data_IF_966070681489
#
_entry.id   IF_966070681489
#
_cell.length_a   1.000
_cell.length_b   1.000
_cell.length_c   1.000
_cell.angle_alpha   90.00
_cell.angle_beta   90.00
_cell.angle_gamma   90.00
#
_symmetry.space_group_name_H-M   'P 1'
#
loop_
_entity.id
_entity.type
_entity.pdbx_description
1 polymer ?
#
# COMPACT_ATOMS: atom_id res chain seq x y z
N UNK A 1 1.99 -55.65 -59.22
CA UNK A 1 2.84 -54.27 -58.74
C UNK A 1 2.06 -53.30 -58.63
N UNK A 2 1.34 -53.26 -57.08
CA UNK A 2 1.75 -52.50 -55.83
C UNK A 2 1.97 -51.45 -55.56
N UNK A 3 1.66 -50.22 -55.01
CA UNK A 3 1.68 -49.17 -54.23
C UNK A 3 2.44 -48.29 -55.24
N UNK A 4 2.40 -46.70 -55.02
CA UNK A 4 1.09 -46.27 -53.79
C UNK A 4 1.39 -44.33 -53.43
N UNK A 5 0.54 -43.75 -53.52
CA UNK A 5 1.08 -42.34 -53.41
C UNK A 5 1.82 -41.73 -51.99
N UNK A 6 2.68 -40.94 -52.04
CA UNK A 6 3.14 -39.94 -51.18
C UNK A 6 2.89 -38.68 -51.54
N UNK A 7 1.75 -37.82 -51.11
CA UNK A 7 1.82 -36.16 -51.60
C UNK A 7 2.32 -35.88 -49.74
N UNK A 8 3.22 -35.21 -49.50
CA UNK A 8 3.06 -34.56 -48.06
C UNK A 8 3.16 -33.70 -48.10
N UNK A 9 2.24 -32.71 -47.22
CA UNK A 9 2.17 -31.20 -47.15
C UNK A 9 3.15 -30.66 -45.99
N UNK A 10 3.86 -29.41 -46.18
CA UNK A 10 4.30 -28.74 -45.27
C UNK A 10 4.08 -27.59 -45.44
N UNK A 11 2.60 -27.38 -44.44
CA UNK A 11 2.20 -26.00 -43.95
C UNK A 11 0.99 -26.51 -42.99
N UNK A 12 1.75 -25.75 -41.92
CA UNK A 12 1.01 -25.39 -41.22
C UNK A 12 1.77 -25.72 -39.38
N UNK A 13 2.08 -24.65 -39.25
CA UNK A 13 2.68 -24.63 -37.19
C UNK A 13 3.42 -23.49 -36.78
N UNK A 14 2.39 -22.52 -37.56
CA UNK A 14 2.86 -20.91 -37.05
C UNK A 14 1.41 -20.09 -36.49
N UNK A 15 0.77 -20.52 -36.25
CA UNK A 15 -0.84 -20.02 -35.67
C UNK A 15 -1.67 -20.35 -34.16
N UNK A 16 -0.62 -20.87 -33.31
CA UNK A 16 -1.09 -21.48 -31.99
C UNK A 16 -0.30 -20.57 -30.89
N UNK A 17 0.17 -19.67 -31.04
CA UNK A 17 1.02 -18.79 -30.26
C UNK A 17 0.42 -17.44 -29.60
N UNK A 18 0.05 -16.75 -30.46
CA UNK A 18 -1.15 -15.79 -30.53
C UNK A 18 -2.19 -15.51 -30.03
N UNK A 19 -2.99 -16.13 -30.56
CA UNK A 19 -4.38 -16.74 -29.44
C UNK A 19 -4.40 -17.03 -27.83
N UNK A 20 -3.28 -17.25 -27.24
CA UNK A 20 -3.19 -17.09 -25.65
C UNK A 20 -2.80 -15.87 -25.05
N UNK A 21 -2.14 -15.34 -25.85
CA UNK A 21 -1.44 -13.65 -25.19
C UNK A 21 -2.37 -12.59 -25.12
N UNK A 22 -3.53 -12.68 -26.36
CA UNK A 22 -4.31 -11.98 -26.02
C UNK A 22 -5.42 -12.04 -25.05
N UNK A 23 -5.77 -13.21 -25.03
CA UNK A 23 -6.95 -14.25 -24.05
C UNK A 23 -6.68 -13.45 -22.68
N UNK A 24 -5.21 -13.71 -22.11
CA UNK A 24 -4.99 -13.69 -21.01
C UNK A 24 -4.37 -12.40 -20.21
N UNK A 25 -4.49 -11.59 -21.32
CA UNK A 25 -4.65 -9.69 -21.28
C UNK A 25 -5.76 -9.36 -20.84
N UNK A 26 -7.08 -9.99 -21.63
CA UNK A 26 -7.99 -9.68 -21.64
C UNK A 26 -8.78 -9.90 -20.77
N UNK A 27 -8.66 -11.14 -20.09
CA UNK A 27 -9.12 -11.68 -18.49
C UNK A 27 -8.38 -11.25 -17.84
N UNK A 28 -7.00 -10.69 -17.72
CA UNK A 28 -6.35 -10.11 -16.60
C UNK A 28 -7.00 -8.59 -16.47
N UNK A 29 -7.08 -7.86 -17.32
CA UNK A 29 -7.77 -6.58 -17.46
C UNK A 29 -9.30 -6.43 -16.58
N UNK A 30 -10.08 -7.12 -17.03
CA UNK A 30 -11.19 -7.88 -16.79
C UNK A 30 -11.35 -8.43 -15.06
N UNK A 31 -10.62 -8.85 -14.65
CA UNK A 31 -10.50 -8.93 -13.28
C UNK A 31 -9.61 -7.83 -12.74
N UNK A 32 -8.88 -7.16 -13.17
CA UNK A 32 -9.01 -5.87 -12.50
C UNK A 32 -9.73 -4.79 -12.45
N UNK A 33 -10.94 -4.63 -13.29
CA UNK A 33 -11.32 -3.68 -13.39
C UNK A 33 -12.69 -3.87 -12.43
N UNK A 34 -13.56 -5.10 -12.38
CA UNK A 34 -14.11 -6.09 -11.25
C UNK A 34 -13.36 -5.29 -10.05
N UNK A 35 -12.46 -5.98 -9.77
CA UNK A 35 -12.36 -6.02 -8.11
C UNK A 35 -11.83 -4.25 -8.05
N UNK A 36 -11.56 -3.56 -8.92
CA UNK A 36 -11.57 -1.96 -8.89
C UNK A 36 -12.80 -1.35 -8.19
N UNK A 37 -13.99 -1.96 -9.00
CA UNK A 37 -15.21 -1.94 -8.86
C UNK A 37 -16.12 -2.02 -7.42
N UNK A 38 -15.09 -3.44 -6.80
CA UNK A 38 -15.59 -3.92 -5.52
C UNK A 38 -14.35 -3.06 -4.43
N UNK A 39 -13.44 -2.76 -4.82
CA UNK A 39 -12.85 -1.34 -3.81
C UNK A 39 -13.35 -0.69 -3.62
N UNK A 40 -13.44 0.60 -4.52
CA UNK A 40 -14.29 1.69 -4.80
C UNK A 40 -14.97 2.04 -3.63
N UNK A 41 -16.14 1.61 -3.10
CA UNK A 41 -16.65 2.05 -1.96
C UNK A 41 -16.21 1.02 -0.93
N UNK A 42 -15.56 0.11 -0.45
CA UNK A 42 -14.52 -0.10 0.43
C UNK A 42 -13.56 1.17 1.42
N UNK A 43 -12.90 1.21 -0.26
CA UNK A 43 -11.85 2.57 0.03
C UNK A 43 -12.49 3.61 0.77
N UNK A 44 -13.39 4.17 -0.23
CA UNK A 44 -13.95 5.41 0.32
C UNK A 44 -15.38 5.08 2.01
N UNK A 45 -14.93 4.09 2.24
CA UNK A 45 -15.42 3.98 3.91
C UNK A 45 -14.44 3.72 4.71
N UNK A 46 -13.44 3.38 4.23
CA UNK A 46 -11.82 2.80 5.36
C UNK A 46 -11.01 4.38 5.51
N UNK A 47 -11.33 4.86 4.67
CA UNK A 47 -10.06 6.23 4.42
C UNK A 47 -10.54 7.82 4.78
N UNK A 48 -11.19 7.02 6.37
CA UNK A 48 -11.15 8.48 6.88
C UNK A 48 -10.77 9.58 7.49
N UNK A 49 -8.98 9.40 6.94
CA UNK A 49 -8.54 10.70 7.40
C UNK A 49 -8.37 11.47 5.64
N UNK A 50 -8.94 11.37 4.80
CA UNK A 50 -9.42 12.01 3.39
C UNK A 50 -10.52 13.12 3.71
N UNK A 51 -9.83 13.97 4.70
CA UNK A 51 -10.91 15.02 5.25
C UNK A 51 -10.04 16.75 5.07
N UNK A 52 -10.58 17.80 3.98
CA UNK A 52 -9.84 18.57 4.02
C UNK A 52 -8.48 18.87 3.12
N UNK A 53 -8.81 18.46 1.85
CA UNK A 53 -6.99 17.83 0.79
C UNK A 53 -6.81 19.20 0.36
N UNK A 54 -5.83 19.39 0.95
CA UNK A 54 -4.74 20.29 0.13
C UNK A 54 -3.38 19.54 -0.62
N UNK A 55 -3.57 20.17 -1.66
CA UNK A 55 -1.94 19.88 -2.56
C UNK A 55 -0.49 20.27 -1.89
N UNK A 56 0.13 19.29 -1.50
CA UNK A 56 1.11 20.47 -0.85
C UNK A 56 2.16 19.21 -1.60
N UNK A 57 3.57 19.97 -1.39
CA UNK A 57 5.15 19.25 -2.11
C UNK A 57 6.06 18.54 -0.86
N UNK A 58 6.46 17.72 -0.73
CA UNK A 58 6.92 17.32 0.22
C UNK A 58 8.18 16.66 -0.34
N UNK A 59 9.68 17.14 0.34
CA UNK A 59 10.86 16.74 0.48
C UNK A 59 10.73 15.18 0.29
N UNK A 60 11.86 14.98 -1.13
CA UNK A 60 11.87 13.54 -1.43
C UNK A 60 10.47 12.54 -2.37
N UNK A 61 9.59 13.28 -2.43
CA UNK A 61 8.24 13.03 -3.09
C UNK A 61 7.93 13.86 -4.23
N UNK A 62 8.58 14.71 -4.53
CA UNK A 62 8.50 16.02 -5.33
C UNK A 62 7.81 15.90 -6.55
N UNK A 63 7.63 14.52 -6.99
CA UNK A 63 6.94 13.92 -8.48
C UNK A 63 5.40 13.73 -7.82
N UNK A 64 5.26 13.22 -6.99
CA UNK A 64 4.07 12.17 -6.65
C UNK A 64 2.85 13.48 -6.20
N UNK A 65 1.48 12.90 -6.45
CA UNK A 65 0.40 13.83 -5.97
C UNK A 65 0.18 13.37 -4.76
N UNK A 66 1.06 14.20 -3.77
CA UNK A 66 0.59 14.10 -2.46
C UNK A 66 -0.16 15.52 -1.83
N UNK A 67 -1.33 15.03 -0.81
CA UNK A 67 -2.03 15.35 -0.51
C UNK A 67 -1.86 15.36 1.00
N UNK A 68 -1.57 17.14 1.99
CA UNK A 68 -2.32 16.97 3.00
C UNK A 68 -3.91 17.03 3.29
N UNK A 69 -4.26 16.45 4.56
CA UNK A 69 -5.34 16.45 5.13
C UNK A 69 -5.31 17.20 5.94
N UNK A 70 -6.39 17.32 6.80
CA UNK A 70 -6.87 17.96 8.44
C UNK A 70 -7.78 17.00 8.70
N UNK A 71 -7.94 16.22 9.64
CA UNK A 71 -9.15 15.72 9.94
C UNK A 71 -9.36 15.90 11.81
N UNK A 72 -10.75 15.66 11.78
CA UNK A 72 -11.01 15.09 13.17
C UNK A 72 -11.66 14.04 13.79
N UNK A 73 -11.34 13.54 14.39
CA UNK A 73 -11.99 12.08 15.23
C UNK A 73 -12.15 12.22 16.35
N UNK A 74 -13.63 11.89 17.33
CA UNK A 74 -14.09 11.98 18.40
C UNK A 74 -13.82 10.23 19.24
N UNK A 75 -12.77 10.66 20.46
CA UNK A 75 -12.72 9.71 21.24
C UNK A 75 -14.07 9.30 21.31
N UNK A 76 -14.20 7.85 21.01
CA UNK A 76 -15.93 7.30 21.44
C UNK A 76 -16.17 7.26 23.22
N UNK A 77 -14.93 6.83 23.90
CA UNK A 77 -14.63 6.71 25.39
C UNK A 77 -14.99 8.00 26.50
N UNK A 78 -14.40 9.07 25.78
CA UNK A 78 -13.99 10.03 26.54
C UNK A 78 -15.36 11.46 25.93
N UNK A 79 -15.81 11.79 24.30
CA UNK A 79 -16.26 12.63 23.78
C UNK A 79 -15.37 13.39 23.62
N UNK A 80 -13.97 13.38 23.59
CA UNK A 80 -12.94 14.61 23.26
C UNK A 80 -13.20 14.15 21.73
N UNK A 81 -13.11 15.60 20.99
CA UNK A 81 -12.78 15.56 19.62
C UNK A 81 -11.04 16.23 19.49
N UNK A 82 -10.40 15.44 18.85
CA UNK A 82 -9.12 15.24 18.33
C UNK A 82 -8.94 15.80 16.82
N UNK A 83 -8.11 16.92 16.58
CA UNK A 83 -7.69 17.51 14.75
C UNK A 83 -6.29 17.53 14.66
N UNK A 84 -6.18 16.79 13.56
CA UNK A 84 -4.67 16.21 13.47
C UNK A 84 -4.42 16.43 11.81
N UNK A 85 -3.49 16.84 10.96
CA UNK A 85 -2.71 16.99 10.31
C UNK A 85 -1.83 15.50 9.40
N UNK A 86 -1.83 14.96 8.21
CA UNK A 86 -1.22 14.15 8.18
C UNK A 86 -1.13 14.07 6.20
N UNK A 87 -0.13 14.07 5.56
CA UNK A 87 0.21 13.85 4.24
C UNK A 87 0.25 12.82 3.98
N UNK A 88 -0.72 12.12 2.79
CA UNK A 88 -0.37 11.47 2.25
C UNK A 88 -0.87 10.91 0.94
N UNK A 89 -0.28 9.76 0.01
CA UNK A 89 -0.15 9.49 -1.22
C UNK A 89 -0.98 8.08 -1.21
N UNK A 90 -2.33 8.41 -1.43
CA UNK A 90 -3.02 6.98 -1.39
C UNK A 90 -3.60 6.72 -2.84
N UNK A 91 -2.96 5.79 -3.29
CA UNK A 91 -3.46 4.71 -4.54
C UNK A 91 -4.91 5.13 -4.68
N UNK A 92 -5.50 5.04 -6.27
CA UNK A 92 -7.23 4.94 -6.15
C UNK A 92 -7.24 3.71 -6.51
N UNK A 93 -8.47 3.22 -6.66
CA UNK A 93 -9.20 1.71 -6.54
C UNK A 93 -8.33 1.04 -7.39
N UNK A 94 -8.65 1.52 -8.73
CA UNK A 94 -7.36 1.02 -10.39
C UNK A 94 -6.51 0.35 -9.48
N UNK A 95 -5.38 1.30 -9.83
CA UNK A 95 -3.98 0.94 -9.40
C UNK A 95 -3.73 0.38 -8.21
N UNK A 96 -4.51 0.10 -7.16
CA UNK A 96 -4.78 -0.84 -6.22
C UNK A 96 -5.09 -2.48 -6.45
N UNK A 97 -6.24 -2.27 -7.00
CA UNK A 97 -6.62 -3.83 -7.98
C UNK A 97 -5.16 -3.82 -8.64
N UNK A 98 -4.70 -3.52 -9.84
CA UNK A 98 -3.52 -3.34 -10.27
C UNK A 98 -2.32 -4.04 -9.47
N UNK A 99 -2.47 -3.73 -8.46
CA UNK A 99 -1.35 -4.48 -7.48
C UNK A 99 -1.75 -5.64 -7.33
N UNK A 100 -3.25 -5.36 -6.57
CA UNK A 100 -3.21 -7.35 -6.07
C UNK A 100 -3.48 -7.79 -6.87
N UNK A 101 -4.06 -7.74 -7.95
CA UNK A 101 -3.96 -8.81 -9.13
C UNK A 101 -2.46 -9.59 -9.78
N UNK A 102 -1.73 -8.67 -9.73
CA UNK A 102 -0.26 -8.76 -10.42
C UNK A 102 0.41 -9.62 -9.31
N UNK A 103 0.53 -9.24 -7.69
CA UNK A 103 0.91 -10.27 -6.87
C UNK A 103 -0.26 -11.70 -6.77
N UNK A 104 -1.05 -11.79 -6.94
CA UNK A 104 -1.80 -13.06 -6.77
C UNK A 104 -0.78 -13.59 -8.46
N UNK A 105 -0.79 -12.86 -9.42
CA UNK A 105 -0.44 -13.71 -10.38
C UNK A 105 0.99 -14.26 -10.08
N UNK A 106 1.97 -13.46 -9.49
CA UNK A 106 3.05 -13.71 -9.67
C UNK A 106 3.27 -14.67 -8.53
N UNK A 107 2.42 -14.48 -7.26
CA UNK A 107 2.81 -15.74 -6.41
C UNK A 107 2.60 -16.78 -6.38
N UNK A 108 0.50 -17.42 -7.15
CA UNK A 108 0.49 -18.22 -7.32
C UNK A 108 -0.07 -18.74 -8.92
N UNK A 109 0.26 -17.97 -9.67
CA UNK A 109 -0.44 -18.01 -10.67
C UNK A 109 -1.78 -17.79 -11.40
N UNK A 110 -2.84 -17.55 -10.80
CA UNK A 110 -4.01 -16.74 -10.70
C UNK A 110 -4.36 -15.71 -9.59
N UNK A 111 -5.39 -15.41 -10.32
CA UNK A 111 -5.88 -14.24 -9.18
C UNK A 111 -6.94 -14.43 -8.88
N UNK A 112 -7.80 -15.91 -8.68
CA UNK A 112 -9.00 -15.96 -8.08
C UNK A 112 -8.95 -15.41 -6.87
N UNK A 113 -10.87 -15.35 -6.85
CA UNK A 113 -11.41 -14.40 -6.13
C UNK A 113 -10.98 -14.82 -4.25
N UNK A 114 -10.73 -15.81 -3.92
CA UNK A 114 -10.23 -16.06 -2.60
C UNK A 114 -9.11 -15.64 -2.74
N UNK A 115 -8.11 -15.40 -3.36
CA UNK A 115 -6.76 -14.66 -3.00
C UNK A 115 -6.94 -13.23 -3.50
N UNK A 116 -7.40 -12.48 -4.21
CA UNK A 116 -7.74 -11.53 -4.56
C UNK A 116 -9.05 -10.53 -2.85
N UNK A 117 -9.30 -10.83 -2.52
CA UNK A 117 -10.09 -11.19 -1.34
C UNK A 117 -9.34 -10.86 -0.29
N UNK A 118 -8.57 -11.69 0.19
CA UNK A 118 -7.75 -11.98 1.28
C UNK A 118 -6.40 -11.07 1.26
N UNK A 119 -5.93 -10.72 0.10
CA UNK A 119 -5.23 -9.21 0.09
C UNK A 119 -5.84 -7.90 0.08
N UNK A 120 -6.86 -8.35 -0.34
CA UNK A 120 -8.07 -7.20 -0.26
C UNK A 120 -8.40 -6.52 1.60
N UNK A 121 -8.74 -8.01 1.87
CA UNK A 121 -9.06 -7.75 3.31
C UNK A 121 -8.07 -7.40 4.23
N UNK A 122 -6.71 -8.11 4.18
CA UNK A 122 -5.79 -7.40 4.57
C UNK A 122 -5.46 -6.00 4.30
N UNK A 123 -6.18 -5.47 3.64
CA UNK A 123 -5.09 -3.89 3.20
C UNK A 123 -6.01 -3.22 3.65
N UNK A 124 -7.22 -3.39 3.75
CA UNK A 124 -8.37 -2.74 4.02
C UNK A 124 -8.29 -2.70 5.56
N UNK A 125 -8.14 -4.27 6.30
CA UNK A 125 -8.08 -4.29 7.64
C UNK A 125 -6.41 -3.42 8.34
N UNK A 126 -5.49 -3.59 7.73
CA UNK A 126 -4.83 -2.62 8.22
C UNK A 126 -4.69 -1.30 7.91
N UNK A 127 -5.08 -0.79 6.78
CA UNK A 127 -4.20 0.93 6.14
C UNK A 127 -6.05 1.62 5.93
N UNK A 128 -6.72 0.79 5.71
CA UNK A 128 -7.96 1.43 4.68
C UNK A 128 -7.01 2.09 3.66
N UNK A 129 -6.26 0.98 2.66
CA UNK A 129 -5.94 1.45 1.61
C UNK A 129 -4.62 2.84 1.86
N UNK A 130 -4.39 3.18 2.99
CA UNK A 130 -3.58 4.51 3.08
C UNK A 130 -2.29 4.46 3.13
N UNK A 131 -1.17 5.37 2.84
CA UNK A 131 -0.01 5.27 2.53
C UNK A 131 0.54 6.80 3.01
N UNK A 132 0.36 6.93 4.79
CA UNK A 132 0.96 7.91 5.07
C UNK A 132 2.31 8.39 4.71
N UNK A 133 2.50 9.69 4.25
CA UNK A 133 3.97 9.93 3.93
C UNK A 133 4.98 10.79 5.34
N UNK A 134 3.77 11.56 5.60
CA UNK A 134 4.34 12.46 6.79
C UNK A 134 3.57 13.42 7.64
N UNK A 135 3.39 12.99 8.96
CA UNK A 135 2.59 13.95 9.94
C UNK A 135 2.23 12.78 11.26
N UNK A 136 1.23 13.20 11.66
CA UNK A 136 0.55 12.14 12.74
C UNK A 136 -1.07 11.80 12.81
N UNK A 137 -1.14 10.65 12.56
CA UNK A 137 -2.25 9.63 12.61
C UNK A 137 -2.75 9.82 14.28
N UNK A 138 -3.99 9.98 14.75
CA UNK A 138 -4.77 9.11 15.55
C UNK A 138 -4.83 7.90 15.61
N UNK A 139 -4.67 7.13 16.25
CA UNK A 139 -5.46 5.34 16.22
C UNK A 139 -5.58 4.75 17.66
N UNK A 140 -6.69 4.06 17.33
CA UNK A 140 -7.35 3.13 18.96
C UNK A 140 -6.78 2.06 18.89
N UNK A 141 -5.61 1.49 18.98
CA UNK A 141 -4.74 0.23 18.71
C UNK A 141 -4.72 -0.49 19.89
N UNK A 142 -3.77 0.07 21.24
CA UNK A 142 -3.56 -1.35 22.04
C UNK A 142 -3.17 -0.14 23.73
N UNK A 143 -4.39 -0.13 24.60
CA UNK A 143 -5.89 -0.74 23.98
C UNK A 143 -6.66 -0.13 23.26
N UNK A 144 -7.21 -1.19 22.15
CA UNK A 144 -8.48 -0.88 21.68
C UNK A 144 -9.73 -0.14 22.71
N UNK A 145 -9.46 0.89 23.44
CA UNK A 145 -10.61 1.22 24.75
C UNK A 145 -11.35 2.59 23.82
N UNK A 146 -11.33 2.86 22.62
CA UNK A 146 -11.89 4.28 22.12
C UNK A 146 -11.68 5.25 22.52
N UNK A 147 -10.43 5.75 22.77
CA UNK A 147 -9.59 6.26 22.79
C UNK A 147 -8.20 6.40 22.07
N UNK A 148 -7.83 7.85 20.78
CA UNK A 148 -6.84 7.09 19.70
C UNK A 148 -5.67 7.94 20.78
N UNK A 149 -4.67 7.57 20.33
CA UNK A 149 -2.98 7.90 20.61
C UNK A 149 -2.80 8.42 19.17
N UNK A 150 -1.64 8.80 20.11
CA UNK A 150 -0.73 9.50 18.82
C UNK A 150 -0.07 8.69 18.56
N UNK A 151 0.37 8.38 17.24
CA UNK A 151 1.15 8.04 16.39
C UNK A 151 1.92 8.58 15.16
N UNK A 152 3.21 9.30 14.85
CA UNK A 152 4.30 9.46 13.40
C UNK A 152 4.09 8.34 12.58
N UNK A 153 4.11 9.51 11.40
CA UNK A 153 4.52 8.44 10.37
C UNK A 153 5.23 8.84 9.58
N UNK A 154 6.40 8.03 8.81
CA UNK A 154 7.03 8.47 7.79
C UNK A 154 7.15 7.96 6.64
N UNK A 155 7.03 7.98 5.31
CA UNK A 155 7.15 6.82 4.02
C UNK A 155 6.26 5.24 4.30
N UNK A 156 5.45 5.47 4.95
CA UNK A 156 4.11 4.79 4.93
C UNK A 156 4.90 3.50 6.25
N UNK A 157 5.09 3.95 7.09
CA UNK A 157 6.15 3.41 8.16
C UNK A 157 5.71 4.27 9.25
N UNK A 158 4.76 3.58 11.05
CA UNK A 158 4.99 4.32 11.47
C UNK A 158 6.61 4.93 12.47
N UNK A 159 6.82 6.00 13.04
CA UNK A 159 7.93 6.48 13.53
C UNK A 159 7.98 7.14 15.22
N UNK A 160 8.68 7.38 15.69
CA UNK A 160 8.67 8.33 16.76
C UNK A 160 9.60 9.64 16.25
N UNK A 161 9.24 10.63 16.57
CA UNK A 161 9.78 12.03 15.96
C UNK A 161 10.55 12.89 17.14
N UNK A 162 11.50 13.20 17.24
CA UNK A 162 11.84 14.17 18.33
C UNK A 162 11.38 15.32 18.52
N UNK A 163 10.65 15.36 19.66
CA UNK A 163 9.62 16.49 19.96
C UNK A 163 8.50 16.10 19.65
N UNK A 164 7.72 15.32 19.06
CA UNK A 164 6.14 14.90 19.31
C UNK A 164 6.15 13.71 20.33
N UNK A 165 5.07 14.01 21.01
CA UNK A 165 4.59 12.46 21.70
C UNK A 165 3.94 11.77 21.20
N UNK A 166 4.81 10.26 21.80
CA UNK A 166 4.16 8.59 20.78
C UNK A 166 3.01 7.94 22.16
N UNK A 167 2.18 7.88 21.41
CA UNK A 167 1.05 7.32 22.22
C UNK A 167 0.46 8.09 23.12
N UNK A 168 0.48 9.42 23.26
CA UNK A 168 -0.15 10.16 24.11
C UNK A 168 -1.44 10.20 23.58
N UNK A 169 -2.23 10.32 24.63
CA UNK A 169 -3.83 10.17 24.40
C UNK A 169 -4.77 11.36 24.55
N UNK A 170 -3.81 12.65 24.26
CA UNK A 170 -3.94 14.67 24.62
C UNK A 170 -4.01 14.70 22.56
N UNK A 171 -4.49 15.95 22.92
CA UNK A 171 -4.37 16.66 21.57
C UNK A 171 -2.89 16.74 21.32
N UNK A 172 -2.45 16.54 20.33
CA UNK A 172 -1.12 17.15 19.76
C UNK A 172 -1.31 18.67 19.46
N UNK A 173 -0.20 19.25 20.31
CA UNK A 173 0.13 20.47 20.11
C UNK A 173 0.09 21.12 18.86
N UNK A 174 -0.13 22.59 18.10
CA UNK A 174 -0.04 23.00 17.00
C UNK A 174 1.84 22.92 16.78
N UNK A 175 2.65 22.74 17.53
CA UNK A 175 3.50 22.76 16.96
C UNK A 175 4.52 21.15 17.03
N UNK A 176 3.73 20.48 18.18
CA UNK A 176 3.85 18.74 17.71
C UNK A 176 3.47 18.65 15.84
N UNK A 177 2.48 19.07 16.15
CA UNK A 177 2.11 18.65 14.30
C UNK A 177 2.85 19.31 13.55
N UNK A 178 3.13 21.01 13.46
CA UNK A 178 3.86 20.95 12.03
C UNK A 178 5.65 20.33 12.44
N UNK A 179 5.84 19.82 13.54
CA UNK A 179 7.00 19.57 13.57
C UNK A 179 6.97 18.15 12.96
N UNK A 180 5.73 17.32 13.29
CA UNK A 180 5.62 16.03 12.80
C UNK A 180 5.63 16.30 10.68
N UNK A 181 4.81 17.37 10.40
CA UNK A 181 4.50 17.35 9.07
C UNK A 181 6.34 17.64 8.48
N UNK A 182 7.02 18.31 8.81
CA UNK A 182 8.53 19.07 8.87
C UNK A 182 9.30 17.88 9.09
N UNK A 183 9.35 16.83 9.69
CA UNK A 183 10.23 15.65 10.29
C UNK A 183 11.24 15.45 9.07
N UNK A 184 12.44 15.47 9.27
CA UNK A 184 13.22 14.43 8.51
C UNK A 184 13.79 13.31 9.51
N UNK A 185 14.33 12.60 8.33
CA UNK A 185 14.82 11.01 8.97
C UNK A 185 15.83 11.40 10.22
N UNK A 186 16.59 12.60 10.16
CA UNK A 186 17.43 12.87 11.35
C UNK A 186 16.30 13.10 12.75
N UNK A 187 15.19 13.74 12.50
CA UNK A 187 14.58 13.73 13.86
C UNK A 187 14.00 12.68 14.24
N UNK A 188 13.75 11.16 12.97
CA UNK A 188 13.07 10.05 13.83
C UNK A 188 14.51 9.74 14.73
N UNK A 189 13.83 9.07 16.11
CA UNK A 189 14.32 8.21 16.72
C UNK A 189 14.34 7.03 17.18
N UNK A 190 13.19 6.32 16.68
CA UNK A 190 12.66 5.09 16.34
C UNK A 190 11.87 4.63 14.88
N UNK A 191 11.94 3.74 14.13
CA UNK A 191 11.30 3.23 13.01
C UNK A 191 10.46 1.53 13.50
N UNK A 192 9.76 1.82 13.17
CA UNK A 192 8.69 0.29 13.23
C UNK A 192 8.46 -0.05 12.07
N UNK A 193 7.96 -1.89 12.23
CA UNK A 193 8.30 -2.56 11.47
C UNK A 193 7.77 -2.83 10.27
N UNK A 194 6.13 -2.31 10.35
CA UNK A 194 5.26 -2.07 9.38
C UNK A 194 4.89 -1.37 8.06
N UNK A 195 5.59 -1.71 6.87
CA UNK A 195 5.24 -0.92 5.91
C UNK A 195 3.48 -0.77 5.49
N UNK A 196 3.14 0.46 5.42
CA UNK A 196 1.93 0.37 4.49
C UNK A 196 1.84 -0.25 3.05
N UNK A 197 0.70 -0.46 2.47
CA UNK A 197 -0.57 -0.19 2.93
C UNK A 197 -1.29 -1.52 3.63
N UNK A 198 -0.26 -2.37 3.15
CA UNK A 198 -0.46 -4.18 3.51
C UNK A 198 -0.03 -4.81 4.65
N UNK A 199 1.23 -3.68 5.23
CA UNK A 199 1.83 -4.01 6.49
C UNK A 199 2.70 -5.37 6.25
N UNK A 200 3.40 -4.72 4.85
CA UNK A 200 4.75 -5.91 4.65
C UNK A 200 5.40 -5.80 6.18
N UNK A 201 6.41 -6.81 6.82
CA UNK A 201 7.25 -6.38 7.66
C UNK A 201 9.00 -6.19 7.06
N UNK A 202 9.81 -5.97 7.96
CA UNK A 202 11.19 -6.24 6.91
C UNK A 202 11.52 -7.88 6.99
N UNK A 203 11.10 -8.48 8.28
CA UNK A 203 11.56 -9.54 7.73
C UNK A 203 10.26 -10.40 6.88
N UNK A 204 9.41 -10.43 6.71
CA UNK A 204 8.80 -11.00 5.32
C UNK A 204 9.36 -10.15 3.83
N UNK A 205 9.82 -9.12 3.85
CA UNK A 205 10.43 -8.60 2.82
C UNK A 205 11.76 -9.27 2.60
N UNK A 206 12.61 -9.68 3.71
CA UNK A 206 13.97 -10.55 3.58
C UNK A 206 13.85 -11.97 3.16
N UNK A 207 12.59 -12.52 3.48
CA UNK A 207 12.28 -14.06 2.98
C UNK A 207 11.30 -13.72 2.21
N UNK A 208 11.10 -12.62 1.59
CA UNK A 208 10.61 -12.84 -0.02
C UNK A 208 11.78 -12.52 -0.89
N UNK A 209 13.00 -12.68 -0.80
CA UNK A 209 14.29 -12.43 -1.45
C UNK A 209 15.05 -10.73 -1.27
N UNK A 210 14.24 -10.18 -0.37
CA UNK A 210 14.65 -8.27 -0.35
C UNK A 210 16.24 -8.61 0.26
N UNK A 211 17.12 -7.51 -1.16
CA UNK A 211 18.42 -7.58 -0.37
C UNK A 211 18.84 -6.71 -0.07
N UNK A 212 18.30 -5.32 0.30
CA UNK A 212 18.31 -4.11 0.77
C UNK A 212 18.90 -4.05 2.31
N UNK A 213 19.33 -3.38 3.10
CA UNK A 213 19.36 -3.29 4.52
C UNK A 213 18.02 -2.70 4.86
N UNK A 214 17.80 -3.52 5.60
CA UNK A 214 15.99 -3.42 6.40
C UNK A 214 16.70 -2.48 7.92
N UNK A 215 17.56 -2.46 8.40
CA UNK A 215 17.97 -1.79 9.78
C UNK A 215 17.36 -0.59 10.35
N UNK A 216 16.86 -0.29 11.10
CA UNK A 216 16.61 1.16 11.23
C UNK A 216 15.44 1.91 10.60
N UNK A 217 16.50 3.20 10.49
CA UNK A 217 15.89 4.32 9.07
C UNK A 217 15.98 3.72 8.06
N UNK A 218 17.10 2.63 7.41
CA UNK A 218 17.07 2.37 5.90
C UNK A 218 15.61 1.96 5.81
N UNK A 219 15.14 1.42 6.65
CA UNK A 219 13.51 1.00 6.30
C UNK A 219 12.65 1.81 5.54
N UNK A 220 12.58 2.64 6.04
CA UNK A 220 12.02 4.29 5.35
C UNK A 220 12.41 4.51 3.88
N UNK A 221 13.80 4.45 3.71
CA UNK A 221 14.04 4.66 2.43
C UNK A 221 13.86 3.73 1.53
N UNK A 222 13.80 2.66 1.70
CA UNK A 222 13.15 1.30 1.31
C UNK A 222 11.56 1.50 1.00
N UNK A 223 10.70 1.39 1.69
CA UNK A 223 9.60 1.91 1.90
C UNK A 223 9.32 3.36 0.82
N UNK A 224 9.33 4.18 1.11
CA UNK A 224 9.75 4.72 -0.06
C UNK A 224 9.86 4.90 -0.99
N UNK A 225 11.38 4.50 -2.31
CA UNK A 225 11.43 3.85 -3.02
C UNK A 225 10.63 2.81 -3.60
N UNK A 226 10.31 1.74 -2.75
CA UNK A 226 9.38 0.37 -3.26
C UNK A 226 7.72 1.51 -3.72
N UNK A 227 7.37 2.07 -2.45
CA UNK A 227 6.33 2.27 -2.97
C UNK A 227 6.27 3.79 -4.21
N UNK A 228 7.77 4.78 -4.50
CA UNK A 228 7.62 5.11 -5.74
C UNK A 228 7.73 4.55 -7.02
N UNK A 229 8.26 3.77 -7.21
CA UNK A 229 8.66 2.50 -8.14
C UNK A 229 6.87 1.89 -8.36
N UNK A 230 6.45 1.40 -7.58
CA UNK A 230 5.00 1.09 -7.63
C UNK A 230 3.91 1.77 -8.17
N UNK A 231 3.96 3.41 -7.71
CA UNK A 231 2.96 4.07 -8.48
C UNK A 231 3.01 4.35 -9.73
N UNK A 232 3.61 4.16 -10.63
CA UNK A 232 3.64 4.34 -12.10
C UNK A 232 3.69 2.87 -12.66
N UNK A 233 3.42 1.52 -11.89
CA UNK A 233 3.20 0.36 -12.07
C UNK A 233 2.71 -0.52 -12.02
N UNK A 234 2.28 -1.88 -12.53
CA UNK A 234 1.00 -2.65 -11.94
C UNK A 234 1.99 -3.48 -11.02
N UNK A 235 3.21 -3.23 -10.54
CA UNK A 235 4.18 -3.97 -9.83
C UNK A 235 4.26 -2.93 -8.30
N UNK A 236 3.68 -3.61 -7.41
CA UNK A 236 4.02 -3.34 -6.02
C UNK A 236 4.71 -4.24 -5.10
N UNK A 237 5.73 -4.55 -4.97
CA UNK A 237 7.26 -5.29 -4.44
C UNK A 237 6.88 -5.26 -3.28
N UNK A 238 6.56 -4.50 -2.24
CA UNK A 238 5.72 -5.02 -0.93
C UNK A 238 5.07 -6.02 -0.97
N UNK A 239 3.83 -5.47 -1.42
CA UNK A 239 2.57 -6.25 -1.41
C UNK A 239 2.70 -8.10 -2.01
N UNK A 240 3.63 -7.87 -3.13
CA UNK A 240 4.35 -9.27 -3.88
C UNK A 240 4.75 -10.09 -2.31
N UNK A 241 5.99 -9.22 -1.47
CA UNK A 241 6.80 -10.04 -0.98
C UNK A 241 5.40 -10.46 0.15
N UNK A 242 4.79 -9.50 0.61
CA UNK A 242 3.49 -10.23 1.52
C UNK A 242 2.91 -11.02 1.13
N UNK A 243 2.54 -11.22 -0.03
CA UNK A 243 2.06 -12.37 -0.44
C UNK A 243 2.47 -13.81 -0.56
N UNK A 244 4.39 -13.55 -0.72
CA UNK A 244 4.93 -14.83 -1.26
C UNK A 244 4.94 -15.02 0.11
N UNK A 245 4.97 -14.66 1.32
CA UNK A 245 4.99 -15.27 2.77
C UNK A 245 3.75 -15.99 3.14
N UNK A 246 2.85 -15.33 3.04
CA UNK A 246 1.28 -15.28 3.64
C UNK A 246 0.20 -15.55 2.52
N UNK A 247 0.37 -15.73 1.18
CA UNK A 247 -0.82 -16.64 0.38
C UNK A 247 -0.33 -17.92 0.34
#
# INVERSE_FOLDING_TARGET
>A
MKQLLLLWLCLSTALAADVRSDSNTVDRKLIIDRLAQELAPRLARSRYMEANPQKVTVPGWENFPTIKYTYTLNDKATGTNKTVSVIMLNPDAQLLARWIVTACFEVKGSADTNLTKKLTDRIISQSGGQFPVRGIVYEDILPANGIHEVYCFMDGVTVKVNGVDHRSEKQSSPDQMNKALQATKADVTWVGKYARIQGTTREEYQQAGGKENVQDAAWLDISRKLYQQAWNSDRNELLIAWARVNL
#
